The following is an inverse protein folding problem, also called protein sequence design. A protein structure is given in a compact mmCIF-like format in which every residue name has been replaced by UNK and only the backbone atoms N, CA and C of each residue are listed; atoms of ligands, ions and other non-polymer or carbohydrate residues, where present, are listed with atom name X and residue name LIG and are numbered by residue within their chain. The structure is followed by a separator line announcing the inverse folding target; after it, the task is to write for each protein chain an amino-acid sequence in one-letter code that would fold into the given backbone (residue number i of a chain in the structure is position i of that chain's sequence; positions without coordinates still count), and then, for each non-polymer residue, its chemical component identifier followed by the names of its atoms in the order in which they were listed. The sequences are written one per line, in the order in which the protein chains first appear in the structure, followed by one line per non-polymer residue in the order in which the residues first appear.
data_IF_537949605931
#
_entry.id   IF_537949605931
#
_cell.length_a   1.000
_cell.length_b   1.000
_cell.length_c   1.000
_cell.angle_alpha   90.00
_cell.angle_beta   90.00
_cell.angle_gamma   90.00
#
_symmetry.space_group_name_H-M   'P 1'
#
loop_
_entity.id
_entity.type
_entity.pdbx_description
1 polymer ?
#
# COMPACT_ATOMS: atom_id res chain seq x y z
N UNK A 1 11.66 14.29 -10.07
CA UNK A 1 12.12 13.17 -9.17
C UNK A 1 12.66 12.20 -10.11
N UNK A 2 14.09 12.29 -10.03
CA UNK A 2 14.98 11.74 -10.67
C UNK A 2 15.70 10.68 -10.25
N UNK A 3 15.66 10.14 -8.98
CA UNK A 3 15.79 9.19 -7.98
C UNK A 3 15.26 8.08 -8.71
N UNK A 4 13.91 7.96 -8.38
CA UNK A 4 12.87 6.70 -9.28
C UNK A 4 13.50 6.54 -10.47
N UNK A 5 13.87 7.16 -11.62
CA UNK A 5 13.91 6.88 -12.33
C UNK A 5 15.07 5.78 -13.13
N UNK A 6 16.28 6.55 -11.83
CA UNK A 6 17.75 6.05 -12.05
C UNK A 6 17.65 4.85 -11.28
N UNK A 7 16.93 4.14 -10.13
CA UNK A 7 16.41 2.93 -9.39
C UNK A 7 16.44 2.08 -10.73
N UNK A 8 14.81 2.52 -11.45
CA UNK A 8 14.29 1.66 -12.57
C UNK A 8 14.92 1.64 -13.43
N UNK A 9 15.63 2.54 -13.94
CA UNK A 9 16.60 1.72 -15.23
C UNK A 9 17.78 1.00 -15.01
N UNK A 10 18.77 1.11 -13.68
CA UNK A 10 19.50 -0.24 -12.94
C UNK A 10 18.68 -1.68 -13.13
N UNK A 11 17.47 -1.31 -12.37
CA UNK A 11 16.97 -2.98 -12.44
C UNK A 11 16.89 -3.41 -13.22
N UNK A 12 16.19 -2.16 -14.67
CA UNK A 12 15.82 -3.31 -15.88
C UNK A 12 16.81 -3.49 -16.42
N UNK A 13 18.11 -2.80 -16.50
CA UNK A 13 19.28 -3.32 -17.34
C UNK A 13 20.18 -5.05 -16.79
N UNK A 14 20.27 -5.02 -15.75
CA UNK A 14 20.86 -5.85 -14.17
C UNK A 14 19.88 -6.98 -14.92
N UNK A 15 18.63 -7.05 -14.68
CA UNK A 15 17.53 -8.14 -14.66
C UNK A 15 16.50 -8.35 -15.80
N UNK A 16 16.58 -7.48 -16.56
CA UNK A 16 15.30 -7.47 -17.21
C UNK A 16 14.09 -7.21 -17.37
N UNK A 17 13.33 -7.19 -15.77
CA UNK A 17 12.01 -7.28 -15.34
C UNK A 17 12.53 -6.47 -13.84
N UNK A 18 10.81 -6.11 -13.32
CA UNK A 18 10.56 -5.21 -11.97
C UNK A 18 9.65 -6.23 -11.39
N UNK A 19 10.86 -6.80 -10.09
CA UNK A 19 9.64 -7.71 -9.70
C UNK A 19 9.17 -6.63 -8.39
N UNK A 20 7.56 -6.79 -8.49
CA UNK A 20 7.10 -5.46 -7.78
C UNK A 20 6.21 -6.58 -6.52
N UNK A 21 6.32 -6.19 -5.51
CA UNK A 21 5.34 -7.15 -4.60
C UNK A 21 3.92 -7.02 -4.87
N UNK A 22 3.35 -8.33 -4.79
CA UNK A 22 1.71 -8.07 -4.66
C UNK A 22 1.32 -8.49 -3.17
N UNK A 23 0.71 -7.81 -2.63
CA UNK A 23 -0.27 -7.62 -1.46
C UNK A 23 -1.08 -8.50 -1.09
N UNK A 24 -1.95 -8.06 -2.52
CA UNK A 24 -3.67 -8.91 -2.47
C UNK A 24 -4.84 -7.80 -1.82
N UNK A 25 -4.11 -6.63 -2.19
CA UNK A 25 -5.26 -5.61 -1.25
C UNK A 25 -5.30 -4.50 -1.98
N UNK A 26 -6.92 -4.00 -2.45
CA UNK A 26 -7.35 -3.22 -2.78
C UNK A 26 -7.19 -1.74 -1.62
N UNK A 27 -6.82 -0.87 -1.78
CA UNK A 27 -6.84 0.71 -0.63
C UNK A 27 -7.69 1.50 -1.31
N UNK A 28 -7.85 2.40 -0.84
CA UNK A 28 -8.68 3.66 -0.63
C UNK A 28 -8.12 5.05 0.17
N UNK A 29 -7.61 6.21 -0.47
CA UNK A 29 -7.40 7.25 0.75
C UNK A 29 -8.51 7.79 1.69
N UNK A 30 -8.43 7.78 2.90
CA UNK A 30 -9.42 8.43 3.63
C UNK A 30 -9.40 9.62 3.36
N UNK A 31 -10.71 10.11 3.02
CA UNK A 31 -11.43 11.46 2.61
C UNK A 31 -12.20 11.87 3.85
N UNK A 32 -12.36 13.20 4.13
CA UNK A 32 -13.48 13.35 4.72
C UNK A 32 -14.38 12.97 5.73
N UNK A 33 -15.91 12.58 5.85
CA UNK A 33 -16.36 12.12 6.22
C UNK A 33 -16.06 10.44 7.50
N UNK A 34 -15.34 9.69 6.08
CA UNK A 34 -14.63 8.77 6.55
C UNK A 34 -13.31 8.62 7.66
N UNK A 35 -12.54 9.91 7.41
CA UNK A 35 -11.57 10.52 7.93
C UNK A 35 -12.05 11.20 9.18
N UNK A 36 -13.23 11.04 9.73
CA UNK A 36 -13.80 11.45 11.05
C UNK A 36 -13.83 10.32 11.73
N UNK A 37 -14.69 8.88 10.46
CA UNK A 37 -14.75 7.80 11.64
C UNK A 37 -13.46 7.52 12.29
N UNK A 38 -12.50 7.34 11.44
CA UNK A 38 -11.26 6.67 11.90
C UNK A 38 -9.84 8.10 12.56
N UNK A 39 -11.21 8.66 13.40
CA UNK A 39 -10.28 9.69 14.50
C UNK A 39 -9.06 10.87 14.02
N UNK A 40 -9.88 11.13 12.91
CA UNK A 40 -8.37 12.28 11.75
C UNK A 40 -7.24 11.64 11.90
N UNK A 41 -7.21 9.71 11.66
CA UNK A 41 -5.59 9.07 11.38
C UNK A 41 -5.61 9.38 9.59
N UNK A 42 -3.92 9.83 9.35
CA UNK A 42 -4.45 9.14 7.86
C UNK A 42 -3.28 7.95 7.69
N UNK A 43 -4.03 7.74 6.71
CA UNK A 43 -3.58 6.34 6.49
C UNK A 43 -3.96 5.75 4.78
N UNK A 44 -4.02 4.42 4.63
CA UNK A 44 -5.18 3.78 3.21
C UNK A 44 -5.70 2.62 4.07
N UNK A 45 -6.99 2.97 3.52
CA UNK A 45 -8.07 2.59 3.84
C UNK A 45 -7.92 0.96 3.51
N UNK A 46 -8.30 0.06 3.85
CA UNK A 46 -8.62 -1.51 3.34
C UNK A 46 -9.85 -1.74 2.67
N UNK A 47 -10.08 -1.65 1.65
CA UNK A 47 -11.79 -2.00 0.71
C UNK A 47 -11.93 -3.61 0.42
N UNK A 48 -10.70 -3.99 0.36
CA UNK A 48 -11.42 -5.33 -0.32
C UNK A 48 -9.46 -6.54 0.44
N UNK A 49 -10.05 -7.18 0.73
CA UNK A 49 -8.51 -8.00 0.33
C UNK A 49 -8.81 -9.39 -0.32
N UNK A 50 -7.65 -9.69 -0.96
CA UNK A 50 -8.19 -10.83 -2.00
C UNK A 50 -7.35 -12.31 -1.16
N UNK A 51 -8.71 -13.06 -1.41
CA UNK A 51 -8.56 -14.47 -0.51
C UNK A 51 -7.55 -15.00 -1.37
N UNK A 52 -6.63 -15.97 0.31
CA UNK A 52 -5.38 -16.53 -0.39
C UNK A 52 -3.82 -15.70 -0.79
N UNK A 53 -4.18 -14.83 -0.72
CA UNK A 53 -3.09 -12.99 -0.73
C UNK A 53 -2.38 -13.43 0.81
N UNK A 54 -0.99 -12.78 0.49
CA UNK A 54 -0.17 -12.43 1.81
C UNK A 54 -1.00 -11.40 2.36
N UNK A 55 -1.72 -10.83 2.05
CA UNK A 55 -2.66 -9.59 3.11
C UNK A 55 -3.71 -10.82 3.86
N UNK A 56 -4.26 -11.51 2.81
CA UNK A 56 -5.13 -12.84 4.29
C UNK A 56 -4.35 -13.55 4.52
N UNK A 57 -3.68 -13.75 4.49
CA UNK A 57 -2.59 -15.08 5.05
C UNK A 57 -2.10 -14.21 6.32
N UNK A 58 -1.96 -12.92 6.41
CA UNK A 58 -1.44 -11.94 7.76
C UNK A 58 -2.63 -11.60 8.25
N UNK A 59 -3.78 -11.62 8.45
CA UNK A 59 -5.09 -11.81 8.86
C UNK A 59 -5.34 -9.90 8.68
N UNK A 60 -5.23 -9.49 7.37
CA UNK A 60 -5.35 -8.35 7.04
C UNK A 60 -6.86 -8.52 6.69
N UNK A 61 -7.59 -7.63 6.98
CA UNK A 61 -8.89 -7.56 7.15
C UNK A 61 -9.76 -6.28 6.05
N UNK A 62 -10.89 -6.22 5.58
CA UNK A 62 -12.05 -4.77 5.17
C UNK A 62 -12.18 -4.10 6.08
N UNK A 63 -11.68 -2.87 6.41
CA UNK A 63 -12.14 -1.84 7.53
C UNK A 63 -10.73 -1.38 8.16
N UNK A 64 -9.60 -2.39 7.79
CA UNK A 64 -8.31 -2.01 8.62
C UNK A 64 -7.63 -0.84 8.03
N UNK A 65 -6.65 -0.06 8.65
CA UNK A 65 -6.48 1.07 8.31
C UNK A 65 -4.86 0.69 8.46
N UNK A 66 -4.25 1.07 7.12
CA UNK A 66 -2.78 1.56 7.18
C UNK A 66 -2.38 2.27 7.36
N UNK A 67 -1.37 2.56 8.18
CA UNK A 67 -0.63 4.00 8.70
C UNK A 67 0.57 3.94 8.59
N UNK A 68 1.18 3.24 8.42
CA UNK A 68 2.64 3.20 8.42
C UNK A 68 3.34 1.68 7.13
N UNK A 69 3.77 1.02 6.45
CA UNK A 69 4.73 -0.03 5.88
C UNK A 69 6.41 0.52 6.26
N UNK A 70 6.65 -0.81 6.94
CA UNK A 70 7.80 -0.81 7.83
C UNK A 70 8.10 1.25 8.38
N UNK A 71 8.94 1.92 8.13
CA UNK A 71 9.15 2.69 8.19
C UNK A 71 8.89 3.90 7.51
N UNK A 72 7.83 4.16 6.33
CA UNK A 72 7.15 4.46 5.28
C UNK A 72 5.86 5.41 6.32
N UNK A 73 5.31 5.77 6.78
CA UNK A 73 3.98 6.49 6.54
C UNK A 73 3.35 6.39 5.67
N UNK A 74 2.18 6.06 5.49
CA UNK A 74 1.26 6.50 4.34
C UNK A 74 0.34 7.45 4.50
N UNK A 75 0.52 8.01 3.94
CA UNK A 75 -0.49 9.22 4.08
C UNK A 75 -1.62 9.47 3.13
N UNK A 76 -1.29 8.27 1.75
CA UNK A 76 -2.11 8.86 0.73
C UNK A 76 -1.90 7.33 -0.12
N UNK A 77 -2.50 6.76 -1.01
CA UNK A 77 -2.11 5.78 -1.32
C UNK A 77 -1.26 5.94 -2.97
#
# INVERSE_FOLDING_TARGET
PSNMVKDIAKKLIEKGKIDRGFLGVTILALQGDTKKAYKNQEGALITDVQKGSSADEAGLKRGDLVTKVNDKVIKSP
#
